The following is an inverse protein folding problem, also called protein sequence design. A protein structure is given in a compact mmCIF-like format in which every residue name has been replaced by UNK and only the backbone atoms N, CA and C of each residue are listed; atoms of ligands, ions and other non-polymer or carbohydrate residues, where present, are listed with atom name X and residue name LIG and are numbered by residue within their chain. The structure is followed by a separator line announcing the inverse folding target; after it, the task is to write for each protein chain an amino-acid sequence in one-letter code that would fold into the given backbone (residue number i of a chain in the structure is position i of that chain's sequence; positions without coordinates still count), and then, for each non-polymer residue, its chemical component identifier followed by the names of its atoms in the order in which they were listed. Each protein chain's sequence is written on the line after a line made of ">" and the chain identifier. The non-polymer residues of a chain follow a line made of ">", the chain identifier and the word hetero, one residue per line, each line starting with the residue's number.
data_IF_654069781657
#
_entry.id   IF_654069781657
#
_cell.length_a   1.000
_cell.length_b   1.000
_cell.length_c   1.000
_cell.angle_alpha   90.00
_cell.angle_beta   90.00
_cell.angle_gamma   90.00
#
_symmetry.space_group_name_H-M   'P 1'
#
loop_
_entity.id
_entity.type
_entity.pdbx_description
1 polymer ?
#
# COMPACT_ATOMS: atom_id res chain seq x y z
N UNK A 1 2.30 -5.55 5.59
CA UNK A 1 1.71 -5.75 3.84
C UNK A 1 3.33 -5.30 3.70
N UNK A 2 3.56 -6.39 2.72
CA UNK A 2 5.15 -5.98 1.25
C UNK A 2 4.56 -5.91 0.20
N UNK A 3 5.41 -6.14 -0.51
CA UNK A 3 5.81 -6.08 -2.18
C UNK A 3 5.27 -7.73 -2.33
N UNK A 4 4.47 -7.54 -4.12
CA UNK A 4 4.23 -9.28 -4.65
C UNK A 4 5.68 -9.57 -5.04
N UNK A 5 4.99 -10.75 -5.15
CA UNK A 5 6.16 -11.69 -5.82
C UNK A 5 6.36 -11.03 -7.51
N UNK A 6 7.28 -11.38 -7.65
CA UNK A 6 7.86 -11.07 -9.44
C UNK A 6 7.90 -9.25 -9.17
N UNK A 7 8.02 -8.45 -7.93
CA UNK A 7 8.57 -6.94 -8.42
C UNK A 7 9.96 -6.82 -8.62
N UNK A 8 10.43 -7.80 -7.70
CA UNK A 8 12.18 -6.75 -8.30
C UNK A 8 12.17 -7.99 -8.98
N UNK A 9 12.34 -9.15 -9.26
CA UNK A 9 12.57 -10.62 -10.00
C UNK A 9 11.24 -11.43 -10.42
N UNK A 10 10.74 -11.95 -11.42
CA UNK A 10 10.21 -12.83 -11.85
C UNK A 10 10.14 -13.96 -10.62
N UNK A 11 8.88 -14.43 -10.59
CA UNK A 11 8.62 -16.08 -9.57
C UNK A 11 9.65 -15.57 -8.16
N UNK A 12 10.21 -14.43 -7.48
CA UNK A 12 10.56 -14.30 -6.66
C UNK A 12 10.07 -13.49 -5.88
N UNK A 13 10.24 -13.44 -4.18
CA UNK A 13 9.46 -12.12 -3.11
C UNK A 13 10.95 -11.90 -2.66
N UNK A 14 11.27 -11.06 -2.11
CA UNK A 14 12.06 -9.77 -2.10
C UNK A 14 12.40 -10.22 -0.53
N UNK A 15 11.51 -10.59 0.33
CA UNK A 15 11.32 -10.62 1.66
C UNK A 15 12.23 -11.85 2.12
N UNK A 16 13.31 -11.68 2.76
CA UNK A 16 14.10 -12.69 3.42
C UNK A 16 13.21 -13.48 4.46
N UNK A 17 13.80 -14.67 4.16
CA UNK A 17 13.02 -15.33 5.18
C UNK A 17 13.28 -15.91 6.51
N UNK A 18 14.39 -15.25 6.87
CA UNK A 18 14.52 -14.74 8.13
C UNK A 18 14.13 -14.10 8.79
N UNK A 19 13.30 -12.77 7.87
CA UNK A 19 12.32 -11.37 8.68
C UNK A 19 11.54 -11.78 8.35
N UNK A 20 10.62 -13.18 7.75
CA UNK A 20 9.56 -13.55 7.77
C UNK A 20 9.47 -14.90 8.67
N UNK A 21 10.07 -15.58 9.25
CA UNK A 21 10.45 -16.51 10.41
C UNK A 21 10.00 -15.31 11.68
N UNK A 22 10.64 -14.26 12.05
CA UNK A 22 10.54 -13.30 12.80
C UNK A 22 9.84 -12.92 12.87
N UNK A 23 9.01 -12.18 11.84
CA UNK A 23 7.68 -11.69 12.00
C UNK A 23 6.55 -12.41 12.56
N UNK A 24 6.26 -13.40 12.06
CA UNK A 24 5.76 -14.72 12.64
C UNK A 24 5.66 -15.62 13.53
N UNK A 25 7.18 -15.24 14.52
CA UNK A 25 7.19 -15.52 15.72
C UNK A 25 6.71 -14.29 16.53
N UNK A 26 6.67 -13.21 16.35
CA UNK A 26 5.65 -11.78 16.72
C UNK A 26 4.68 -12.28 16.53
N UNK A 27 3.82 -13.07 16.14
CA UNK A 27 2.09 -13.17 15.86
C UNK A 27 2.07 -11.85 14.68
N UNK A 28 2.89 -11.60 14.13
CA UNK A 28 2.65 -10.37 13.03
C UNK A 28 1.73 -11.01 11.71
N UNK A 29 0.59 -10.61 11.12
CA UNK A 29 0.67 -11.07 10.29
C UNK A 29 1.09 -10.63 8.81
N UNK A 30 1.40 -11.15 7.67
CA UNK A 30 2.32 -10.93 6.71
C UNK A 30 1.11 -10.80 5.40
N UNK A 31 0.78 -9.68 4.60
CA UNK A 31 -0.24 -9.71 3.92
C UNK A 31 1.13 -9.44 2.57
N UNK A 32 0.82 -10.33 1.14
CA UNK A 32 1.84 -10.00 -0.03
C UNK A 32 0.66 -10.36 -0.83
N UNK A 33 0.50 -9.12 -1.67
CA UNK A 33 -0.39 -9.41 -2.94
C UNK A 33 -0.20 -7.86 -3.75
N UNK A 34 -0.60 -7.64 -5.53
CA UNK A 34 -0.81 -7.15 -6.03
C UNK A 34 -1.10 -5.18 -5.49
N UNK A 35 -0.26 -4.61 -6.17
CA UNK A 35 -0.59 -3.28 -5.57
C UNK A 35 -1.69 -2.42 -6.03
N UNK A 36 -2.69 -2.39 -5.22
CA UNK A 36 -4.17 -1.57 -5.18
C UNK A 36 -4.11 -0.74 -6.53
N UNK A 37 -3.10 0.55 -5.70
CA UNK A 37 -3.18 1.73 -6.80
C UNK A 37 -2.39 1.82 -8.05
N UNK A 38 -2.10 0.06 -9.00
CA UNK A 38 -1.68 0.34 -9.94
C UNK A 38 -1.79 -1.37 -10.80
N UNK A 39 -1.88 -2.37 -10.10
CA UNK A 39 -2.19 -3.80 -11.04
C UNK A 39 -2.03 -3.73 -11.86
N UNK A 40 -2.38 -4.29 -12.78
CA UNK A 40 -2.36 -5.07 -14.26
C UNK A 40 -2.58 -3.98 -15.11
N UNK A 41 -2.87 -2.48 -14.86
CA UNK A 41 -3.01 -1.57 -15.39
C UNK A 41 -1.44 -0.76 -15.70
N UNK A 42 -0.74 -1.56 -14.68
CA UNK A 42 0.92 -0.83 -14.58
C UNK A 42 1.70 -1.64 -15.84
N UNK A 43 1.31 -2.29 -16.21
CA UNK A 43 1.86 -3.46 -17.25
C UNK A 43 1.45 -2.40 -18.42
N UNK A 44 0.35 -2.53 -18.59
CA UNK A 44 -0.83 -1.87 -19.71
C UNK A 44 -0.16 -0.13 -19.94
N UNK A 45 0.62 0.34 -19.36
CA UNK A 45 1.21 1.83 -19.48
C UNK A 45 2.23 1.80 -19.39
N UNK A 46 3.36 0.94 -19.27
CA UNK A 46 4.55 0.63 -19.09
C UNK A 46 5.07 0.12 -20.75
N UNK A 47 3.93 -0.96 -21.24
CA UNK A 47 3.97 -1.92 -22.52
C UNK A 47 3.34 -0.98 -23.83
N UNK A 48 1.81 -0.21 -23.82
CA UNK A 48 1.51 0.61 -24.64
C UNK A 48 1.53 1.98 -24.61
N UNK A 49 1.95 2.49 -23.36
CA UNK A 49 1.79 4.04 -23.47
C UNK A 49 0.53 4.32 -22.42
N UNK A 50 0.62 5.72 -22.00
CA UNK A 50 -0.90 6.31 -21.06
C UNK A 50 -0.81 5.93 -20.15
N UNK A 51 -2.15 6.69 -19.81
CA UNK A 51 -1.95 6.67 -17.66
C UNK A 51 -3.21 5.95 -17.57
N UNK A 52 -3.38 5.02 -17.00
CA UNK A 52 -5.09 4.84 -16.24
C UNK A 52 -5.76 5.14 -15.18
N UNK A 53 -7.36 5.82 -15.09
CA UNK A 53 -7.95 6.33 -13.82
C UNK A 53 -7.10 5.80 -12.50
N UNK A 54 -6.44 4.82 -12.52
CA UNK A 54 -6.35 4.20 -11.08
C UNK A 54 -4.65 4.63 -10.39
N UNK A 55 -3.87 4.61 -11.70
CA UNK A 55 -2.53 5.04 -11.68
C UNK A 55 -2.54 6.77 -11.48
N UNK A 56 -3.86 7.81 -11.94
CA UNK A 56 -3.94 8.65 -11.72
C UNK A 56 -3.95 9.08 -10.10
N UNK A 57 -5.28 8.16 -9.85
CA UNK A 57 -5.56 7.93 -8.43
C UNK A 57 -4.14 8.33 -7.49
N UNK A 58 -3.66 7.10 -8.12
CA UNK A 58 -2.29 7.37 -7.39
C UNK A 58 -1.30 8.30 -7.64
N UNK A 59 -1.18 9.06 -8.56
CA UNK A 59 -0.31 9.81 -8.75
C UNK A 59 -0.33 11.26 -8.40
N UNK A 60 -1.77 11.48 -7.86
CA UNK A 60 -1.96 12.51 -7.43
C UNK A 60 -2.20 12.53 -6.13
N UNK A 61 -2.16 11.42 -5.13
CA UNK A 61 -1.44 11.09 -3.63
C UNK A 61 -0.15 11.60 -3.69
N UNK A 62 0.70 10.77 -4.64
CA UNK A 62 2.33 11.30 -4.33
C UNK A 62 2.35 12.22 -4.55
N UNK A 63 1.99 13.22 -5.54
CA UNK A 63 2.16 14.72 -6.57
C UNK A 63 1.45 15.70 -4.82
N UNK A 64 0.43 15.19 -4.33
CA UNK A 64 0.13 15.83 -3.27
C UNK A 64 0.38 16.19 -1.69
N UNK A 65 0.59 15.13 -1.33
CA UNK A 65 1.31 14.53 -0.14
C UNK A 65 2.64 13.29 -0.01
N UNK A 66 2.95 13.12 -0.99
CA UNK A 66 4.35 12.35 -1.32
C UNK A 66 4.28 10.88 -1.41
N UNK A 67 5.30 10.10 -1.46
CA UNK A 67 5.16 8.69 -1.85
C UNK A 67 4.78 8.19 -0.82
N UNK A 68 5.21 7.83 0.70
CA UNK A 68 4.50 7.62 1.66
C UNK A 68 3.34 7.83 2.26
N UNK A 69 2.46 8.58 1.35
CA UNK A 69 1.39 8.82 1.82
C UNK A 69 0.51 8.17 0.83
N UNK A 70 0.78 8.01 -0.54
CA UNK A 70 0.22 7.00 -0.96
C UNK A 70 0.44 5.41 -0.49
N UNK A 71 1.29 4.98 -0.47
CA UNK A 71 1.60 3.80 0.42
C UNK A 71 0.96 3.70 1.42
N UNK A 72 0.48 4.13 2.33
CA UNK A 72 -0.09 4.41 3.32
C UNK A 72 -1.69 3.92 3.10
N UNK A 73 -2.13 4.75 2.09
CA UNK A 73 -3.52 4.30 1.22
C UNK A 73 -3.49 2.98 1.01
N UNK A 74 -2.53 2.83 0.31
CA UNK A 74 -2.80 1.73 -0.74
C UNK A 74 -2.36 0.60 -0.22
N UNK A 75 -1.67 0.23 1.37
CA UNK A 75 -1.65 -0.67 2.22
C UNK A 75 -2.91 -0.96 3.04
N UNK A 76 -3.72 0.14 3.29
CA UNK A 76 -4.80 -0.47 4.12
C UNK A 76 -5.88 -1.28 3.27
N UNK A 77 -5.79 -0.64 1.24
CA UNK A 77 -6.75 -1.05 0.82
C UNK A 77 -6.39 -3.22 0.66
N UNK A 78 -5.12 -3.12 0.27
CA UNK A 78 -4.23 -4.55 0.13
C UNK A 78 -4.71 -5.86 1.39
N UNK A 79 -4.71 -4.82 2.60
CA UNK A 79 -4.73 -5.71 4.02
C UNK A 79 -6.14 -5.67 3.95
N UNK A 80 -6.75 -4.90 3.56
CA UNK A 80 -8.73 -5.22 3.56
C UNK A 80 -8.84 -6.56 2.60
N UNK A 81 -8.62 -6.09 1.77
CA UNK A 81 -8.95 -7.19 1.04
C UNK A 81 -8.31 -8.91 0.99
N UNK A 82 -7.20 -8.72 2.10
CA UNK A 82 -6.85 -9.97 1.85
C UNK A 82 -7.98 -10.53 3.41
N UNK A 83 -8.67 -9.58 4.29
CA UNK A 83 -9.17 -10.13 5.29
C UNK A 83 -8.21 -10.30 6.90
N UNK A 84 -7.26 -9.30 6.77
CA UNK A 84 -6.14 -9.15 7.64
C UNK A 84 -6.28 -7.91 8.43
N UNK A 85 -7.42 -7.44 8.12
CA UNK A 85 -8.21 -6.03 9.22
C UNK A 85 -9.67 -6.35 9.74
N UNK A 86 -9.96 -5.82 10.75
CA UNK A 86 -11.43 -5.91 10.78
C UNK A 86 -12.07 -4.58 10.10
N UNK A 87 -13.19 -4.41 9.62
CA UNK A 87 -13.55 -3.53 9.03
C UNK A 87 -14.17 -2.54 9.94
N UNK A 88 -14.31 -3.32 11.39
CA UNK A 88 -15.28 -2.09 12.54
C UNK A 88 -14.40 -1.29 12.77
N UNK A 89 -13.36 -0.86 12.72
CA UNK A 89 -12.61 0.07 13.69
C UNK A 89 -11.34 0.49 12.39
N UNK A 90 -11.03 1.90 12.86
CA UNK A 90 -10.30 2.33 12.08
C UNK A 90 -8.40 2.19 12.21
N UNK A 91 -7.88 2.14 11.10
CA UNK A 91 -6.31 1.63 11.79
C UNK A 91 -5.51 2.58 11.31
N UNK A 92 -4.01 2.67 11.86
CA UNK A 92 -2.82 3.45 11.63
C UNK A 92 -2.41 2.89 10.67
N UNK A 93 -2.35 3.42 9.50
CA UNK A 93 -1.67 2.85 8.67
C UNK A 93 -0.28 3.50 8.49
N UNK A 94 0.95 2.97 8.15
CA UNK A 94 2.45 3.42 7.99
C UNK A 94 2.58 3.35 6.60
N UNK A 95 3.65 4.35 5.93
CA UNK A 95 4.13 4.28 5.06
C UNK A 95 5.44 4.77 4.88
N UNK A 96 6.04 4.84 3.93
CA UNK A 96 7.50 5.38 3.31
C UNK A 96 7.63 5.67 2.16
N UNK A 97 8.65 6.97 1.96
CA UNK A 97 9.53 7.41 0.95
C UNK A 97 10.60 6.56 0.52
N UNK A 98 10.58 5.73 -0.74
CA UNK A 98 12.01 4.59 -1.16
C UNK A 98 12.49 3.07 0.10
N UNK A 99 12.60 4.20 1.07
CA UNK A 99 13.37 2.99 2.54
C UNK A 99 12.71 3.56 3.53
N UNK A 100 12.25 2.74 4.76
CA UNK A 100 11.90 2.86 6.21
C UNK A 100 10.23 3.39 6.48
N UNK A 101 10.05 4.27 6.86
CA UNK A 101 8.55 5.01 7.02
C UNK A 101 9.20 6.63 7.28
N UNK A 102 8.08 7.33 6.67
CA UNK A 102 7.77 8.60 6.92
C UNK A 102 6.37 9.24 6.70
N UNK A 103 5.69 8.84 6.33
CA UNK A 103 4.08 8.84 6.82
C UNK A 103 3.33 7.88 7.75
N UNK A 104 2.52 8.51 8.62
CA UNK A 104 1.04 7.29 9.41
C UNK A 104 0.51 8.28 9.37
N UNK A 105 -1.17 7.36 9.21
CA UNK A 105 -2.02 8.30 8.65
C UNK A 105 -3.46 7.47 10.03
N UNK A 106 -4.52 7.49 10.22
CA UNK A 106 -5.50 6.92 10.72
C UNK A 106 -6.10 7.06 9.72
N UNK A 107 -7.17 6.00 9.74
CA UNK A 107 -8.03 5.70 8.07
C UNK A 107 -9.00 4.69 8.52
N UNK A 108 -10.22 5.06 8.14
CA UNK A 108 -11.43 3.62 7.92
C UNK A 108 -10.99 3.10 7.08
N UNK A 109 -10.39 1.84 6.77
CA UNK A 109 -10.37 0.97 6.03
C UNK A 109 -11.58 0.95 5.10
N UNK A 110 -11.64 0.30 3.22
CA UNK A 110 -12.45 -0.17 2.69
C UNK A 110 -11.93 -0.84 1.69
N UNK A 111 -12.63 -2.17 1.52
CA UNK A 111 -12.30 -2.69 0.12
C UNK A 111 -12.55 -1.99 -1.24
N UNK A 112 -11.37 -2.54 -1.79
CA UNK A 112 -11.08 -1.41 -3.40
C UNK A 112 -12.21 -1.83 -4.29
N UNK A 113 -12.84 -3.19 -4.02
CA UNK A 113 -14.64 -2.99 -5.02
C UNK A 113 -16.04 -1.36 -4.17
N UNK A 114 -15.77 -1.05 -3.49
CA UNK A 114 -15.78 0.20 -2.17
C UNK A 114 -14.46 1.07 -2.17
N UNK A 115 -13.82 1.72 -2.96
CA UNK A 115 -12.52 2.13 -3.03
C UNK A 115 -13.02 3.79 -1.94
N UNK A 116 -14.09 4.24 -2.72
CA UNK A 116 -14.67 5.73 -2.13
C UNK A 116 -15.25 5.32 -0.63
N UNK A 117 -15.15 4.51 0.14
CA UNK A 117 -16.00 4.27 1.32
C UNK A 117 -14.60 4.37 1.99
N UNK A 118 -13.64 4.53 1.90
CA UNK A 118 -11.64 4.93 2.49
C UNK A 118 -12.09 5.91 2.90
N UNK A 119 -11.54 6.29 4.09
CA UNK A 119 -11.59 7.95 4.58
C UNK A 119 -10.02 7.92 5.01
N UNK A 120 -9.77 8.90 4.78
CA UNK A 120 -8.32 9.11 5.94
C UNK A 120 -9.17 10.18 7.03
N UNK A 121 -8.70 9.56 8.22
CA UNK A 121 -9.33 10.67 9.36
C UNK A 121 -8.03 11.48 9.58
N UNK A 122 -7.03 11.01 10.19
CA UNK A 122 -6.00 11.93 10.56
C UNK A 122 -4.77 11.72 10.08
N UNK A 123 -3.90 12.57 9.79
CA UNK A 123 -2.58 12.51 9.56
C UNK A 123 -1.66 12.91 10.58
N UNK A 124 -0.66 11.69 11.15
CA UNK A 124 -0.39 12.03 12.60
C UNK A 124 1.23 12.32 12.04
N UNK A 125 1.81 11.93 10.65
CA UNK A 125 2.99 12.42 10.83
C UNK A 125 3.45 12.52 9.34
N UNK A 126 3.78 13.22 8.42
CA UNK A 126 4.36 13.50 7.03
C UNK A 126 5.12 14.39 6.73
N UNK A 127 6.72 13.86 5.80
CA UNK A 127 7.46 14.80 5.07
C UNK A 127 6.70 16.28 4.75
N UNK A 128 7.37 17.06 4.89
CA UNK A 128 6.87 18.36 4.84
C UNK A 128 7.48 19.05 2.91
N UNK A 129 8.55 18.43 2.82
CA UNK A 129 8.85 18.50 1.28
C UNK A 129 8.86 16.77 1.26
N UNK A 130 8.31 16.96 0.23
CA UNK A 130 7.92 15.39 -0.87
C UNK A 130 9.03 14.53 -1.55
#
# INVERSE_FOLDING_TARGET
>A
VTHQYGTTEEGKWDMESQYVSRLKEMDVEIVSQSHMLSGVEKSLSRDTGGISRIEIVADVLRKLFGKGFKVAVEVVLMAADSGALTMENEVIAVGGTAYGADVACVIKPAHSNNFYGLQISEIICMPREK
#
